data_IF_600582288110
#
_entry.id   IF_600582288110
#
_cell.length_a   1.000
_cell.length_b   1.000
_cell.length_c   1.000
_cell.angle_alpha   90.00
_cell.angle_beta   90.00
_cell.angle_gamma   90.00
#
_symmetry.space_group_name_H-M   'P 1'
#
loop_
_entity.id
_entity.type
_entity.pdbx_description
1 polymer ?
#
# COMPACT_ATOMS: atom_id res chain seq x y z
N UNK A 1 72.50 -42.49 -8.00
CA UNK A 1 70.90 -42.65 -9.18
C UNK A 1 70.13 -42.27 -7.99
N UNK A 2 69.40 -41.71 -8.28
CA UNK A 2 68.10 -41.46 -6.85
C UNK A 2 66.90 -40.91 -7.82
N UNK A 3 65.94 -42.38 -7.76
CA UNK A 3 64.51 -42.10 -8.77
C UNK A 3 64.24 -41.02 -7.56
N UNK A 4 63.43 -39.87 -8.14
CA UNK A 4 62.29 -39.57 -7.52
C UNK A 4 60.41 -39.84 -8.03
N UNK A 5 60.62 -40.27 -7.29
CA UNK A 5 58.91 -40.91 -7.47
C UNK A 5 57.71 -39.47 -7.57
N UNK A 6 57.25 -39.18 -8.25
CA UNK A 6 56.27 -38.19 -8.89
C UNK A 6 55.23 -38.73 -7.70
N UNK A 7 55.13 -38.10 -6.89
CA UNK A 7 53.52 -38.51 -6.41
C UNK A 7 52.18 -37.48 -7.36
N UNK A 8 51.69 -38.47 -8.03
CA UNK A 8 49.83 -37.97 -8.83
C UNK A 8 49.15 -37.37 -8.01
N UNK A 9 48.90 -35.76 -7.94
CA UNK A 9 48.12 -35.06 -7.25
C UNK A 9 46.73 -36.02 -6.83
N UNK A 10 46.27 -36.38 -5.77
CA UNK A 10 44.85 -37.30 -5.66
C UNK A 10 43.79 -35.98 -5.92
N UNK A 11 42.96 -36.40 -6.95
CA UNK A 11 41.96 -35.78 -7.43
C UNK A 11 40.99 -35.10 -5.67
N UNK A 12 40.12 -34.20 -5.38
CA UNK A 12 39.39 -33.75 -4.86
C UNK A 12 38.56 -34.94 -4.89
N UNK A 13 37.65 -35.72 -3.55
CA UNK A 13 36.97 -36.40 -3.85
C UNK A 13 35.28 -35.66 -3.54
N UNK A 14 34.29 -35.98 -4.40
CA UNK A 14 33.13 -35.68 -4.76
C UNK A 14 32.56 -34.94 -3.54
N UNK A 15 32.15 -33.48 -3.43
CA UNK A 15 31.76 -33.04 -2.11
C UNK A 15 30.83 -33.74 -2.21
N UNK A 16 30.23 -34.81 -0.95
CA UNK A 16 28.36 -34.30 -0.34
C UNK A 16 27.71 -33.65 -0.83
N UNK A 17 26.41 -34.13 -2.13
CA UNK A 17 25.41 -33.05 -2.26
C UNK A 17 25.25 -32.68 -0.86
N UNK A 18 24.43 -31.20 -0.43
CA UNK A 18 24.52 -30.50 0.47
C UNK A 18 22.33 -31.20 0.52
N UNK A 19 22.72 -31.53 1.74
CA UNK A 19 20.78 -32.03 1.51
C UNK A 19 20.11 -31.01 1.41
N UNK A 20 20.15 -29.48 1.45
CA UNK A 20 19.40 -28.71 1.18
C UNK A 20 19.51 -28.14 -0.67
N UNK A 21 20.07 -29.08 -1.52
CA UNK A 21 20.47 -29.18 -2.83
C UNK A 21 19.00 -30.17 -3.38
N UNK A 22 19.24 -31.33 -2.55
CA UNK A 22 17.86 -32.34 -2.71
C UNK A 22 16.15 -31.37 -2.70
N UNK A 23 16.15 -30.27 -1.26
CA UNK A 23 15.13 -29.59 -1.44
C UNK A 23 14.88 -28.70 -2.36
N UNK A 24 16.10 -27.57 -2.67
CA UNK A 24 16.13 -27.05 -3.73
C UNK A 24 15.18 -27.69 -5.05
N UNK A 25 15.96 -28.54 -5.48
CA UNK A 25 15.94 -29.47 -6.62
C UNK A 25 14.42 -29.46 -6.42
N UNK A 26 13.85 -30.22 -5.21
CA UNK A 26 12.08 -30.67 -5.03
C UNK A 26 11.29 -29.21 -5.20
N UNK A 27 11.30 -28.44 -4.65
CA UNK A 27 11.09 -26.94 -4.57
C UNK A 27 10.61 -26.55 -6.06
N UNK A 28 11.86 -26.57 -7.33
CA UNK A 28 11.70 -26.24 -8.29
C UNK A 28 10.71 -26.95 -8.96
N UNK A 29 11.07 -28.19 -9.05
CA UNK A 29 9.65 -29.19 -9.67
C UNK A 29 8.84 -28.82 -9.74
N UNK A 30 8.40 -28.54 -8.26
CA UNK A 30 6.37 -28.57 -7.85
C UNK A 30 6.57 -27.21 -8.34
N UNK A 31 7.03 -26.00 -8.50
CA UNK A 31 7.16 -24.04 -9.15
C UNK A 31 7.01 -24.87 -10.87
N UNK A 32 7.40 -25.49 -11.08
CA UNK A 32 7.61 -25.57 -12.75
C UNK A 32 5.92 -26.28 -13.30
N UNK A 33 6.44 -27.17 -12.31
CA UNK A 33 4.60 -27.92 -12.61
C UNK A 33 3.67 -27.54 -12.20
N UNK A 34 3.87 -26.41 -11.04
CA UNK A 34 2.71 -25.23 -11.20
C UNK A 34 2.65 -24.48 -12.02
N UNK A 35 3.64 -23.63 -12.94
CA UNK A 35 3.38 -22.97 -13.99
C UNK A 35 3.42 -22.92 -15.14
N UNK A 36 3.31 -24.64 -14.97
CA UNK A 36 3.07 -25.29 -17.00
C UNK A 36 1.28 -25.28 -16.88
N UNK A 37 1.17 -25.40 -15.23
CA UNK A 37 -0.23 -26.40 -15.23
C UNK A 37 -1.41 -24.75 -15.36
N UNK A 38 -0.69 -23.54 -14.86
CA UNK A 38 -1.30 -22.25 -14.59
C UNK A 38 -0.95 -21.25 -15.99
N UNK A 39 -0.57 -22.11 -16.72
CA UNK A 39 -0.20 -21.46 -18.31
C UNK A 39 1.04 -20.32 -17.98
N UNK A 40 1.46 -20.55 -16.98
CA UNK A 40 2.42 -19.31 -16.28
C UNK A 40 4.21 -20.01 -16.74
N UNK A 41 4.26 -21.12 -17.71
CA UNK A 41 5.57 -21.37 -18.44
C UNK A 41 6.70 -20.26 -18.98
N UNK A 42 6.31 -19.47 -19.10
CA UNK A 42 7.45 -18.27 -19.71
C UNK A 42 6.84 -16.79 -18.62
N UNK A 43 7.58 -16.66 -17.31
CA UNK A 43 7.93 -15.81 -16.48
C UNK A 43 8.67 -14.78 -16.73
N UNK A 44 8.77 -13.53 -17.04
CA UNK A 44 9.56 -12.14 -17.42
C UNK A 44 10.48 -12.61 -16.14
N UNK A 45 11.86 -11.50 -16.37
CA UNK A 45 12.45 -11.49 -14.99
C UNK A 45 12.43 -10.22 -13.87
N UNK A 46 12.10 -10.58 -12.60
CA UNK A 46 12.02 -9.44 -11.84
C UNK A 46 10.32 -9.82 -11.20
N UNK A 47 10.47 -8.76 -10.14
CA UNK A 47 9.13 -8.56 -9.49
C UNK A 47 8.08 -7.95 -10.05
N UNK A 48 7.03 -8.48 -10.51
CA UNK A 48 5.91 -7.94 -11.81
C UNK A 48 4.82 -7.62 -10.85
N UNK A 49 4.83 -7.48 -9.94
CA UNK A 49 3.45 -7.47 -8.75
C UNK A 49 3.74 -5.84 -8.08
N UNK A 50 3.53 -5.21 -7.46
CA UNK A 50 3.58 -3.77 -6.57
C UNK A 50 4.18 -4.65 -5.21
N UNK A 51 4.74 -3.87 -4.61
CA UNK A 51 5.79 -4.51 -2.91
C UNK A 51 4.55 -3.90 -2.07
N UNK A 52 4.54 -4.54 -1.34
CA UNK A 52 3.67 -4.36 0.16
C UNK A 52 4.09 -3.27 0.73
N UNK A 53 5.50 -3.68 0.99
CA UNK A 53 6.37 -2.57 1.54
C UNK A 53 6.49 -1.36 1.38
N UNK A 54 7.07 -0.96 0.08
CA UNK A 54 6.92 -0.08 -0.66
C UNK A 54 5.45 0.96 -0.88
N UNK A 55 4.85 -0.05 -1.07
CA UNK A 55 2.91 0.63 -0.53
C UNK A 55 2.86 1.25 0.65
N UNK A 56 3.62 0.78 1.56
CA UNK A 56 3.52 0.77 3.31
C UNK A 56 4.03 2.20 3.33
N UNK A 57 5.40 2.18 2.59
CA UNK A 57 6.49 3.76 2.78
C UNK A 57 5.71 5.05 2.29
N UNK A 58 4.89 4.62 1.15
CA UNK A 58 4.36 5.15 0.30
C UNK A 58 2.67 6.04 1.30
N UNK A 59 2.12 5.18 1.92
CA UNK A 59 1.46 5.52 2.48
C UNK A 59 1.62 6.56 3.95
N UNK A 60 2.70 5.69 4.27
CA UNK A 60 3.02 6.70 5.49
C UNK A 60 3.92 7.85 5.36
N UNK A 61 4.94 8.42 4.40
CA UNK A 61 5.23 9.64 3.31
C UNK A 61 4.27 10.36 3.18
N UNK A 62 2.70 10.15 2.53
CA UNK A 62 1.85 10.88 2.40
C UNK A 62 1.03 11.02 3.20
N UNK A 63 1.14 10.34 4.58
CA UNK A 63 0.53 10.96 5.47
C UNK A 63 1.51 11.77 6.26
N UNK A 64 2.75 12.00 6.29
CA UNK A 64 4.08 13.18 6.63
C UNK A 64 3.66 14.24 5.82
N UNK A 65 3.18 14.28 4.74
CA UNK A 65 3.03 15.29 3.52
C UNK A 65 1.82 15.84 4.02
N UNK A 66 0.62 15.01 3.84
CA UNK A 66 -0.21 15.62 4.59
C UNK A 66 -0.82 16.46 6.32
N UNK A 67 0.16 16.27 7.07
CA UNK A 67 -0.22 16.25 8.19
C UNK A 67 1.77 16.60 9.11
N UNK A 68 2.90 17.51 7.91
CA UNK A 68 3.98 17.10 8.41
C UNK A 68 4.29 17.85 9.50
N UNK A 69 3.80 18.40 10.35
CA UNK A 69 4.05 19.23 11.89
C UNK A 69 3.78 17.89 12.82
N UNK A 70 3.59 16.85 12.47
CA UNK A 70 2.35 15.95 13.39
C UNK A 70 2.98 14.15 12.61
N UNK A 71 2.85 14.10 11.53
CA UNK A 71 3.41 12.91 11.76
C UNK A 71 4.70 12.83 10.46
N UNK A 72 5.70 14.18 10.12
CA UNK A 72 6.78 14.13 9.68
C UNK A 72 7.65 13.83 10.45
N UNK A 73 9.02 14.48 9.89
CA UNK A 73 10.12 14.48 11.43
C UNK A 73 10.02 14.98 12.29
N UNK A 74 10.65 14.60 13.24
CA UNK A 74 10.22 15.01 15.06
C UNK A 74 11.56 16.73 15.01
N UNK A 75 12.58 16.46 14.39
CA UNK A 75 12.90 17.78 13.96
C UNK A 75 12.89 18.52 13.37
N UNK A 76 11.12 18.66 12.05
CA UNK A 76 10.85 19.22 11.49
C UNK A 76 10.41 20.72 11.73
N UNK A 77 11.08 22.31 11.70
CA UNK A 77 10.68 23.04 12.05
C UNK A 77 9.70 24.10 10.75
N UNK A 78 8.87 24.96 11.60
CA UNK A 78 7.77 25.54 10.57
C UNK A 78 8.36 25.95 9.08
N UNK A 79 9.66 26.76 9.47
CA UNK A 79 10.38 27.60 8.28
C UNK A 79 10.68 26.68 7.53
N UNK A 80 10.80 25.30 7.52
CA UNK A 80 11.12 24.02 6.41
C UNK A 80 10.20 23.28 6.11
N UNK A 81 8.71 23.70 6.47
CA UNK A 81 7.93 22.62 6.49
C UNK A 81 7.48 22.34 4.55
N UNK A 82 7.45 23.66 3.58
CA UNK A 82 7.07 23.48 2.92
C UNK A 82 8.33 23.08 1.98
N UNK A 83 9.53 23.32 2.40
CA UNK A 83 10.67 22.55 1.56
C UNK A 83 10.38 20.78 1.70
N UNK A 84 10.21 20.64 3.18
CA UNK A 84 10.16 19.20 3.09
C UNK A 84 9.01 18.33 3.04
N UNK A 85 7.83 19.19 2.50
CA UNK A 85 6.63 18.31 2.03
C UNK A 85 6.33 18.41 0.28
N UNK A 86 7.23 19.92 -0.52
CA UNK A 86 7.74 19.39 -1.64
C UNK A 86 8.52 17.98 -2.12
N UNK A 87 9.69 18.28 -1.26
CA UNK A 87 11.09 16.46 -1.49
C UNK A 87 10.55 15.83 -1.31
N UNK A 88 9.48 14.89 -0.22
CA UNK A 88 8.81 14.12 0.52
C UNK A 88 8.10 13.99 -0.29
N UNK A 89 7.00 14.61 -0.78
CA UNK A 89 5.98 14.12 -2.15
C UNK A 89 6.53 14.01 -3.51
N UNK A 90 7.48 14.75 -3.86
CA UNK A 90 8.44 13.84 -4.79
C UNK A 90 9.06 13.07 -4.84
N UNK A 91 10.01 12.66 -4.01
CA UNK A 91 10.09 11.11 -3.57
C UNK A 91 9.07 10.27 -3.81
N UNK A 92 8.21 10.28 -3.06
CA UNK A 92 7.06 9.56 -3.01
C UNK A 92 6.25 9.11 -3.93
N UNK A 93 6.24 10.24 -4.72
CA UNK A 93 5.19 10.16 -6.20
C UNK A 93 5.93 9.12 -7.33
N UNK A 94 7.46 9.46 -7.17
CA UNK A 94 8.54 8.35 -7.65
C UNK A 94 8.28 7.07 -7.48
N UNK A 95 7.91 6.32 -6.33
CA UNK A 95 7.92 5.00 -5.64
C UNK A 95 6.64 5.09 -6.13
N UNK A 96 5.54 6.02 -6.06
CA UNK A 96 3.94 5.17 -6.48
C UNK A 96 3.81 5.60 -8.10
N UNK A 97 4.53 6.09 -8.52
CA UNK A 97 4.45 5.79 -10.51
C UNK A 97 5.45 4.55 -10.89
N UNK A 98 6.58 3.67 -9.57
CA UNK A 98 6.93 2.34 -10.11
C UNK A 98 6.00 1.36 -9.98
N UNK A 99 5.04 1.52 -8.49
CA UNK A 99 4.17 0.81 -8.45
C UNK A 99 2.67 0.77 -9.40
N UNK A 100 1.90 1.81 -9.82
CA UNK A 100 1.22 1.88 -10.91
C UNK A 100 1.97 1.42 -12.10
N UNK A 101 2.90 1.79 -12.47
CA UNK A 101 3.51 1.07 -13.64
C UNK A 101 3.17 -0.76 -13.61
N UNK A 102 3.58 -1.43 -12.57
CA UNK A 102 3.72 -3.02 -12.40
C UNK A 102 2.24 -2.85 -12.30
N UNK A 103 1.46 -2.25 -11.68
CA UNK A 103 -0.22 -2.65 -11.57
C UNK A 103 -0.82 -2.50 -13.23
N UNK A 104 -0.78 -1.40 -13.83
CA UNK A 104 -0.93 -1.44 -14.97
C UNK A 104 -0.05 -2.37 -16.20
N UNK A 105 1.11 -2.77 -15.65
CA UNK A 105 1.65 -3.56 -16.88
C UNK A 105 0.75 -5.80 -16.26
N UNK A 106 0.23 -5.57 -14.98
CA UNK A 106 -0.08 -6.76 -14.38
C UNK A 106 -1.72 -7.01 -15.13
N UNK A 107 -2.33 -5.38 -14.98
CA UNK A 107 -3.72 -4.92 -15.60
C UNK A 107 -4.17 -6.04 -17.60
N UNK A 108 -2.66 -5.29 -17.76
CA UNK A 108 -2.63 -5.79 -19.51
C UNK A 108 -2.13 -6.79 -19.47
N UNK A 109 -1.87 -8.05 -19.31
CA UNK A 109 -1.40 -9.18 -18.99
C UNK A 109 -2.66 -10.02 -18.58
N UNK A 110 -3.56 -9.57 -17.53
CA UNK A 110 -4.75 -10.38 -17.18
C UNK A 110 -5.60 -10.16 -18.14
N UNK A 111 -5.42 -9.20 -18.79
CA UNK A 111 -6.37 -9.21 -20.44
C UNK A 111 -6.16 -9.16 -21.59
N UNK A 112 -4.68 -10.23 -21.46
CA UNK A 112 -4.26 -10.64 -23.04
C UNK A 112 -3.89 -9.41 -23.68
N UNK A 113 -3.93 -8.18 -23.31
CA UNK A 113 -2.98 -7.32 -24.12
C UNK A 113 -1.78 -7.44 -24.60
N UNK A 114 -1.31 -6.94 -25.77
CA UNK A 114 0.30 -6.73 -26.10
C UNK A 114 1.10 -6.16 -25.37
N UNK A 115 0.74 -5.26 -24.50
CA UNK A 115 1.04 -4.12 -24.28
C UNK A 115 1.75 -4.24 -23.06
N UNK A 116 2.50 -4.94 -23.17
CA UNK A 116 3.25 -5.49 -21.74
C UNK A 116 4.74 -4.49 -21.40
N UNK A 117 5.00 -3.53 -22.20
CA UNK A 117 6.22 -3.18 -22.30
C UNK A 117 6.42 -1.95 -22.88
N UNK A 118 6.77 -0.74 -22.47
CA UNK A 118 6.68 0.44 -23.66
C UNK A 118 6.46 1.50 -22.59
N UNK A 119 7.06 2.72 -23.52
CA UNK A 119 6.76 4.27 -23.20
C UNK A 119 5.60 4.86 -22.51
N UNK A 120 4.57 4.30 -23.01
CA UNK A 120 3.41 4.45 -23.02
C UNK A 120 2.42 4.16 -22.03
N UNK A 121 2.89 2.85 -21.00
CA UNK A 121 2.72 2.40 -19.59
C UNK A 121 3.29 3.20 -18.68
N UNK A 122 4.67 3.43 -19.11
CA UNK A 122 5.26 4.46 -18.13
C UNK A 122 5.16 5.83 -17.85
N UNK A 123 4.63 6.48 -19.16
CA UNK A 123 3.96 8.16 -19.51
C UNK A 123 1.99 7.99 -18.98
N UNK A 124 1.46 6.90 -18.58
CA UNK A 124 0.15 6.87 -18.21
C UNK A 124 0.00 6.66 -16.46
N UNK A 125 1.83 5.99 -16.53
CA UNK A 125 1.58 5.81 -14.80
C UNK A 125 2.49 7.06 -14.25
N UNK A 126 2.90 7.58 -14.19
CA UNK A 126 3.37 9.23 -14.56
C UNK A 126 2.13 10.08 -13.97
N UNK A 127 1.35 9.93 -15.06
CA UNK A 127 0.32 10.58 -15.92
C UNK A 127 -0.81 10.11 -14.34
N UNK A 128 -1.20 9.46 -13.97
CA UNK A 128 -1.93 8.81 -12.45
C UNK A 128 -0.98 9.26 -11.53
N UNK A 129 0.02 9.13 -11.42
CA UNK A 129 0.78 9.52 -10.18
C UNK A 129 0.43 11.49 -9.83
N UNK A 130 0.65 11.97 -11.20
CA UNK A 130 0.26 13.51 -10.65
C UNK A 130 -1.13 13.94 -10.91
N UNK A 131 -2.01 12.84 -11.16
CA UNK A 131 -4.14 13.39 -11.05
C UNK A 131 -3.99 12.69 -9.65
N UNK A 132 -3.31 11.89 -9.44
CA UNK A 132 -3.68 11.23 -7.95
C UNK A 132 -3.21 12.36 -6.83
N UNK A 133 -1.65 13.33 -7.25
CA UNK A 133 -1.04 14.08 -6.26
C UNK A 133 -2.37 15.53 -6.35
N UNK A 134 -2.93 15.36 -7.42
CA UNK A 134 -3.74 17.08 -7.65
C UNK A 134 -5.27 16.62 -6.55
N UNK A 135 -5.22 15.36 -6.19
CA UNK A 135 -6.46 15.50 -5.14
C UNK A 135 -5.77 15.74 -3.65
N UNK A 136 -4.97 15.21 -3.40
CA UNK A 136 -4.23 15.69 -2.03
C UNK A 136 -4.71 16.82 -1.14
N UNK A 137 -5.02 18.06 -1.77
CA UNK A 137 -5.17 19.23 -1.06
C UNK A 137 -6.79 18.82 -0.70
N UNK A 138 -7.57 18.49 -1.23
CA UNK A 138 -8.86 17.70 -1.17
C UNK A 138 -8.92 16.76 0.26
N UNK A 139 -8.20 15.65 -0.05
CA UNK A 139 -8.16 15.01 1.05
C UNK A 139 -7.55 15.27 2.14
N UNK A 140 -6.97 16.48 2.03
CA UNK A 140 -6.53 16.74 3.49
C UNK A 140 -7.66 17.28 4.26
N UNK A 141 -8.63 18.34 3.55
CA UNK A 141 -9.60 19.10 3.90
C UNK A 141 -10.99 17.92 4.39
N UNK A 142 -10.97 17.14 3.34
CA UNK A 142 -11.73 15.53 4.22
C UNK A 142 -11.07 15.34 5.46
N UNK A 143 -9.57 14.85 5.95
CA UNK A 143 -9.15 14.44 6.81
C UNK A 143 -9.00 15.39 8.52
N UNK A 144 -9.25 17.13 7.66
CA UNK A 144 -9.11 17.90 8.88
C UNK A 144 -10.72 17.63 9.07
N UNK A 145 -11.75 17.82 8.43
CA UNK A 145 -12.95 17.50 8.80
C UNK A 145 -13.39 15.96 9.78
N UNK A 146 -12.58 14.75 9.17
CA UNK A 146 -12.83 13.80 10.25
C UNK A 146 -11.94 14.05 11.52
N UNK A 147 -10.98 14.84 11.30
CA UNK A 147 -10.59 14.99 12.87
C UNK A 147 -11.39 15.64 13.73
N UNK A 148 -11.60 16.36 13.28
CA UNK A 148 -12.63 17.38 14.34
C UNK A 148 -13.63 16.53 14.69
N UNK A 149 -14.53 16.10 13.84
CA UNK A 149 -15.41 15.36 14.22
C UNK A 149 -15.05 13.80 15.32
N UNK A 150 -13.98 13.54 15.08
CA UNK A 150 -13.84 12.40 15.64
C UNK A 150 -12.95 12.52 17.18
N UNK A 151 -12.25 14.12 17.09
CA UNK A 151 -12.38 14.51 18.74
C UNK A 151 -13.31 15.27 19.96
N UNK A 152 -14.69 15.55 18.66
CA UNK A 152 -15.56 16.88 19.32
C UNK A 152 -16.23 14.60 20.16
N UNK A 153 -16.10 13.42 19.68
CA UNK A 153 -16.75 12.28 19.95
C UNK A 153 -15.98 11.82 20.97
N UNK A 154 -14.42 12.02 21.00
CA UNK A 154 -13.60 11.17 22.13
C UNK A 154 -13.49 12.04 23.62
N UNK A 155 -14.43 10.99 24.19
CA UNK A 155 -14.25 12.26 25.54
C UNK A 155 -12.54 11.40 26.34
N UNK A 156 -12.13 12.28 26.74
CA UNK A 156 -10.63 12.10 27.57
C UNK A 156 -9.47 12.57 26.47
N UNK A 157 -9.66 13.04 25.67
CA UNK A 157 -8.56 13.42 24.55
C UNK A 157 -8.32 15.10 24.58
N UNK A 158 -7.05 15.13 24.92
CA UNK A 158 -6.76 16.72 25.12
C UNK A 158 -6.20 17.45 23.98
N UNK A 159 -6.16 16.75 22.55
CA UNK A 159 -5.85 17.59 21.74
C UNK A 159 -6.42 16.79 20.37
N UNK A 160 -6.91 17.43 19.09
CA UNK A 160 -6.79 16.94 18.09
C UNK A 160 -5.79 16.09 17.56
N UNK A 161 -4.10 16.54 18.22
CA UNK A 161 -3.13 15.69 17.82
C UNK A 161 -3.03 14.36 18.40
N UNK A 162 -3.51 14.12 19.71
CA UNK A 162 -3.82 13.29 19.78
C UNK A 162 -4.60 12.00 19.28
N UNK A 163 -6.02 12.90 18.98
CA UNK A 163 -6.70 11.67 18.34
C UNK A 163 -5.58 11.16 16.62
N UNK A 164 -4.93 12.29 15.78
CA UNK A 164 -4.11 11.97 14.65
C UNK A 164 -3.36 11.03 15.00
N UNK A 165 -2.31 10.96 16.33
CA UNK A 165 -1.39 10.11 16.49
C UNK A 165 -2.03 8.53 16.41
N UNK A 166 -2.53 8.35 17.55
CA UNK A 166 -3.26 6.92 17.95
C UNK A 166 -4.59 6.16 17.62
N UNK A 167 -5.13 7.50 17.32
CA UNK A 167 -6.80 6.73 16.75
C UNK A 167 -6.66 5.72 15.68
N UNK A 168 -7.36 4.97 16.07
CA UNK A 168 -7.41 3.88 15.03
C UNK A 168 -8.45 3.91 14.12
N UNK A 169 -9.42 4.43 14.08
CA UNK A 169 -10.80 4.84 13.26
C UNK A 169 -10.35 6.41 12.28
N UNK A 170 -9.45 6.72 12.94
CA UNK A 170 -8.69 8.11 12.39
C UNK A 170 -7.52 7.63 11.20
N UNK A 171 -6.92 6.53 11.60
CA UNK A 171 -5.93 5.66 10.64
C UNK A 171 -6.55 5.21 9.93
N UNK A 172 -7.67 4.85 10.07
CA UNK A 172 -8.38 4.16 8.93
C UNK A 172 -8.97 4.97 7.78
N UNK A 173 -9.68 6.15 8.39
CA UNK A 173 -10.15 6.65 7.65
C UNK A 173 -8.81 7.68 6.53
N UNK A 174 -7.74 7.95 7.42
CA UNK A 174 -6.55 8.40 6.80
C UNK A 174 -6.37 7.58 5.19
N UNK A 175 -5.92 6.66 5.78
CA UNK A 175 -5.52 5.24 5.05
C UNK A 175 -6.74 4.88 3.54
N UNK A 176 -8.16 5.02 3.82
CA UNK A 176 -9.08 5.27 3.11
C UNK A 176 -9.40 6.14 1.85
N UNK A 177 -8.93 7.25 2.49
CA UNK A 177 -9.32 8.44 2.03
C UNK A 177 -8.03 8.87 0.61
N UNK A 178 -6.67 8.04 1.27
CA UNK A 178 -5.64 7.52 -0.35
C UNK A 178 -5.99 6.74 -1.17
N UNK A 179 -6.47 5.42 -0.38
CA UNK A 179 -7.29 3.99 -1.08
C UNK A 179 -8.14 4.37 -1.81
N UNK A 180 -9.12 5.67 -1.67
CA UNK A 180 -10.18 5.60 -2.64
C UNK A 180 -10.18 6.55 -3.63
N UNK A 181 -9.51 7.53 -3.16
CA UNK A 181 -8.38 7.98 -4.70
C UNK A 181 -7.29 7.12 -5.70
N UNK A 182 -6.82 6.23 -5.32
CA UNK A 182 -6.35 5.28 -5.86
C UNK A 182 -7.33 4.57 -6.38
N UNK A 183 -8.47 3.97 -5.97
CA UNK A 183 -9.11 3.26 -6.60
C UNK A 183 -10.31 3.91 -7.82
N UNK A 184 -10.03 5.29 -7.45
CA UNK A 184 -10.96 6.31 -8.75
C UNK A 184 -10.09 6.80 -10.03
N UNK A 185 -8.34 6.84 -9.82
CA UNK A 185 -7.72 6.47 -10.57
C UNK A 185 -7.68 5.50 -11.54
N UNK A 186 -8.58 4.56 -11.09
CA UNK A 186 -8.33 3.06 -12.13
C UNK A 186 -7.08 1.86 -11.39
N UNK A 187 -6.86 2.49 -10.12
CA UNK A 187 -5.70 1.52 -9.49
C UNK A 187 -6.22 0.59 -8.16
N UNK A 188 -6.89 -0.27 -8.74
CA UNK A 188 -7.83 -1.81 -7.60
C UNK A 188 -6.75 -2.20 -6.75
N UNK A 189 -6.04 -3.03 -7.54
CA UNK A 189 -5.24 -3.71 -6.76
C UNK A 189 -4.20 -2.21 -5.83
N UNK A 190 -3.63 -1.66 -5.87
CA UNK A 190 -3.22 -0.68 -5.33
C UNK A 190 -4.21 -0.29 -4.27
N UNK A 191 -5.03 -0.29 -4.59
CA UNK A 191 -5.81 0.46 -3.72
C UNK A 191 -6.35 -0.63 -2.68
N UNK A 192 -6.59 -1.72 -3.27
CA UNK A 192 -7.00 -2.87 -1.75
C UNK A 192 -6.09 -3.42 -1.32
N UNK A 193 -4.81 -3.13 -1.91
CA UNK A 193 -3.31 -3.14 -1.15
C UNK A 193 -3.55 -2.13 0.26
N UNK A 194 -3.54 -0.93 0.00
CA UNK A 194 -3.65 -0.29 0.93
C UNK A 194 -4.78 -0.44 2.23
N UNK A 195 -5.83 -0.59 1.76
CA UNK A 195 -6.96 -0.65 2.31
C UNK A 195 -6.59 -2.22 3.62
N UNK A 196 -5.92 -3.16 3.35
CA UNK A 196 -5.52 -4.37 3.80
C UNK A 196 -4.54 -4.07 4.81
N UNK A 197 -3.92 -2.96 4.41
CA UNK A 197 -2.57 -2.80 5.21
C UNK A 197 -3.87 -1.63 6.71
N UNK A 198 -4.61 -1.29 6.12
CA UNK A 198 -5.17 -0.44 7.07
C UNK A 198 -6.00 -1.23 8.15
N UNK A 199 -6.48 -2.33 7.54
CA UNK A 199 -7.44 -3.49 8.16
C UNK A 199 -6.51 -4.35 9.25
N UNK A 200 -5.38 -4.56 8.68
CA UNK A 200 -4.34 -5.07 9.83
C UNK A 200 -3.45 -4.46 10.91
N UNK A 201 -3.72 -2.80 10.70
CA UNK A 201 -2.90 -2.47 11.75
C UNK A 201 -4.32 -1.85 12.72
N UNK A 202 -6.05 -1.49 12.33
CA UNK A 202 -7.04 -1.18 13.06
C UNK A 202 -7.66 -1.93 13.02
N UNK A 203 -7.85 -3.19 12.28
CA UNK A 203 -8.96 -4.22 12.31
C UNK A 203 -10.20 -3.58 12.26
N UNK A 204 -10.23 -2.59 10.98
CA UNK A 204 -11.15 -1.66 10.41
C UNK A 204 -11.06 -2.22 9.07
N UNK A 205 -12.17 -2.72 8.50
CA UNK A 205 -12.41 -2.68 7.38
C UNK A 205 -13.03 -1.79 6.34
N UNK A 206 -12.84 -1.22 5.21
CA UNK A 206 -13.38 -0.17 4.59
C UNK A 206 -12.98 -0.32 2.94
N UNK A 207 -13.81 -0.63 2.55
CA UNK A 207 -13.37 -1.26 1.05
C UNK A 207 -13.20 0.32 0.33
N UNK A 208 -12.01 -0.37 -0.76
CA UNK A 208 -11.54 1.37 -1.69
C UNK A 208 -13.00 1.92 -2.20
N UNK A 209 -13.65 1.14 -3.01
CA UNK A 209 -14.74 2.03 -3.45
C UNK A 209 -16.29 2.14 -2.35
N UNK A 210 -16.23 2.27 -1.87
CA UNK A 210 -17.13 3.01 -0.61
C UNK A 210 -16.87 4.36 -0.38
N UNK A 211 -17.78 4.86 -0.33
CA UNK A 211 -18.09 6.41 -0.40
C UNK A 211 -18.30 6.69 0.98
N UNK A 212 -16.83 7.52 1.49
CA UNK A 212 -17.10 7.77 2.86
C UNK A 212 -17.08 9.63 2.58
N UNK A 213 -18.47 9.92 3.28
CA UNK A 213 -18.87 11.43 3.21
C UNK A 213 -17.50 12.29 4.48
N UNK A 214 -17.26 13.30 4.16
CA UNK A 214 -16.05 14.44 5.24
C UNK A 214 -16.92 14.63 6.42
N UNK A 215 -16.08 14.72 7.41
CA UNK A 215 -16.59 14.74 9.05
C UNK A 215 -17.06 13.13 9.22
N UNK A 216 -16.39 12.51 9.24
CA UNK A 216 -16.97 11.25 9.74
C UNK A 216 -15.83 10.60 10.89
N UNK A 217 -16.51 9.95 11.86
CA UNK A 217 -16.07 9.49 13.52
C UNK A 217 -16.06 7.58 12.88
N UNK A 218 -15.42 7.22 13.43
CA UNK A 218 -14.76 5.74 13.76
C UNK A 218 -14.70 5.60 15.32
N UNK A 219 -15.69 5.28 15.82
CA UNK A 219 -15.52 4.99 17.09
C UNK A 219 -15.50 3.19 17.71
N UNK A 220 -14.74 2.81 18.50
CA UNK A 220 -14.65 1.35 18.76
C UNK A 220 -14.79 0.64 17.85
N UNK A 221 -14.46 0.93 16.26
CA UNK A 221 -14.66 0.75 15.18
C UNK A 221 -13.81 -0.64 14.28
N UNK A 222 -13.20 -1.52 15.92
CA UNK A 222 -12.50 -2.89 15.63
C UNK A 222 -13.87 -3.22 15.55
N UNK A 223 -13.40 -4.45 13.97
CA UNK A 223 -14.40 -5.42 13.32
C UNK A 223 -15.13 -4.75 12.86
N UNK A 224 -15.27 -3.44 12.52
CA UNK A 224 -16.42 -3.17 11.20
C UNK A 224 -15.93 -3.35 9.92
N UNK A 225 -16.84 -3.57 9.10
CA UNK A 225 -16.97 -3.59 8.11
C UNK A 225 -17.67 -2.70 7.12
N UNK A 226 -16.97 -2.00 5.92
CA UNK A 226 -17.80 -0.96 5.43
C UNK A 226 -17.54 -1.55 3.51
N UNK A 227 -18.34 -1.77 3.10
CA UNK A 227 -18.38 -2.81 2.06
C UNK A 227 -18.52 -2.15 1.05
N UNK A 228 -18.25 -2.39 -0.53
CA UNK A 228 -18.16 -1.96 -1.58
C UNK A 228 -18.82 -1.02 -1.88
N UNK A 229 -20.60 -1.49 -1.99
CA UNK A 229 -21.57 -0.21 -1.94
C UNK A 229 -21.85 0.80 -0.99
N UNK A 230 -21.26 1.04 0.08
CA UNK A 230 -21.25 1.58 1.17
C UNK A 230 -21.33 2.92 1.00
N UNK A 231 -22.20 3.44 1.28
CA UNK A 231 -22.55 5.54 1.47
C UNK A 231 -22.55 5.83 2.45
N UNK A 232 -21.68 6.51 3.01
CA UNK A 232 -21.81 7.00 4.08
C UNK A 232 -21.79 8.30 4.10
N UNK A 233 -22.56 9.08 4.97
CA UNK A 233 -23.11 10.21 5.15
C UNK A 233 -21.81 11.17 5.16
N UNK A 234 -22.14 12.33 4.78
CA UNK A 234 -20.91 13.46 5.94
C UNK A 234 -21.46 13.89 7.48
N UNK A 235 -20.66 13.70 8.14
CA UNK A 235 -20.94 13.90 9.60
C UNK A 235 -21.21 12.52 10.61
N UNK A 236 -21.62 11.67 9.38
CA UNK A 236 -21.54 10.18 10.32
C UNK A 236 -20.54 9.81 11.40
N UNK A 237 -21.43 9.16 12.66
CA UNK A 237 -20.84 8.61 13.41
C UNK A 237 -20.96 7.20 13.49
N UNK A 238 -19.66 6.39 13.36
CA UNK A 238 -19.87 4.58 12.90
C UNK A 238 -19.56 4.57 14.34
N UNK A 239 -20.33 3.87 15.16
CA UNK A 239 -20.20 2.78 16.56
C UNK A 239 -20.00 1.65 16.44
N UNK A 240 -18.75 0.77 16.62
CA UNK A 240 -18.77 -0.57 16.67
C UNK A 240 -19.74 -1.25 17.47
N UNK A 241 -20.17 -1.05 18.45
CA UNK A 241 -21.53 -1.59 19.08
C UNK A 241 -22.77 -1.22 18.79
N UNK A 242 -22.77 -0.24 17.95
CA UNK A 242 -24.36 0.03 17.86
C UNK A 242 -24.26 0.20 16.23
N UNK A 243 -25.86 -0.24 15.91
CA UNK A 243 -25.94 -0.09 14.41
C UNK A 243 -25.55 1.41 13.91
N UNK A 244 -25.20 1.35 12.17
CA UNK A 244 -24.88 2.12 11.69
C UNK A 244 -25.82 3.57 11.14
N UNK A 245 -25.65 4.61 12.43
CA UNK A 245 -26.07 5.45 12.02
C UNK A 245 -26.07 6.51 10.86
N UNK A 246 -26.58 6.65 9.92
CA UNK A 246 -25.93 7.62 8.80
C UNK A 246 -25.48 7.06 7.59
N UNK A 247 -25.71 5.22 7.69
CA UNK A 247 -25.55 4.31 6.69
C UNK A 247 -26.98 3.53 5.61
N UNK A 248 -26.79 4.29 4.26
CA UNK A 248 -27.71 3.32 3.56
C UNK A 248 -27.21 2.61 2.13
N UNK A 249 -27.74 1.35 1.89
CA UNK A 249 -27.34 0.40 1.00
C UNK A 249 -28.29 1.13 -0.35
N UNK A 250 -27.03 1.26 -1.28
CA UNK A 250 -27.23 1.59 -2.56
C UNK A 250 -27.90 0.99 -3.40
#
# INVERSE_FOLDING_TARGET
>A
MSTLTEERPVAPAPATPDPLDAIVQSLREVRLAWREANGRAREPAGRELPSEDTLAHVLEDLGGVLFPMRLGPPELRPQEEDRHVSHTLRQTLLFLEGLIRLELQYDARVRGAELTEGPHIAELARQRARDFAGTLPMVRAELDADLAATFQQESGVRSMDEVLLWHPGMRALLVHRLAHRLHQAGLPLLARMAAEQARVRTGIDIHPAARVGAGCALQRATGVVIPESAVILPGALIDGHHSLTGWQAA
#
